data_IF_682659174932
#
_entry.id   IF_682659174932
#
_cell.length_a   1.000
_cell.length_b   1.000
_cell.length_c   1.000
_cell.angle_alpha   90.00
_cell.angle_beta   90.00
_cell.angle_gamma   90.00
#
_symmetry.space_group_name_H-M   'P 1'
#
loop_
_entity.id
_entity.type
_entity.pdbx_description
1 polymer ?
#
# COMPACT_ATOMS: atom_id res chain seq x y z
N UNK A 1 2.47 -12.79 -17.23
CA UNK A 1 2.08 -12.07 -16.55
C UNK A 1 3.09 -11.44 -15.68
N UNK A 2 3.26 -10.09 -15.70
CA UNK A 2 4.91 -9.22 -16.20
C UNK A 2 4.86 -8.72 -14.74
N UNK A 3 5.39 -9.65 -13.78
CA UNK A 3 5.66 -8.59 -11.94
C UNK A 3 6.55 -7.26 -12.11
N UNK A 4 7.17 -6.77 -12.54
CA UNK A 4 7.48 -5.80 -12.99
C UNK A 4 6.20 -4.44 -13.48
N UNK A 5 5.42 -5.07 -13.95
CA UNK A 5 4.05 -4.11 -14.63
C UNK A 5 3.47 -3.82 -12.89
N UNK A 6 3.74 -4.72 -12.11
CA UNK A 6 2.92 -4.14 -10.36
C UNK A 6 3.82 -3.36 -9.58
N UNK A 7 4.93 -2.92 -10.02
CA UNK A 7 6.02 -1.82 -9.76
C UNK A 7 5.15 -0.73 -10.10
N UNK A 8 5.06 -0.73 -11.64
CA UNK A 8 4.78 0.65 -11.82
C UNK A 8 2.99 1.28 -11.58
N UNK A 9 2.23 -0.29 -11.03
CA UNK A 9 1.07 0.27 -10.38
C UNK A 9 1.29 0.73 -9.32
N UNK A 10 2.27 -0.11 -8.30
CA UNK A 10 2.53 0.92 -7.16
C UNK A 10 2.80 1.89 -7.35
N UNK A 11 3.59 2.43 -8.28
CA UNK A 11 4.41 3.78 -8.19
C UNK A 11 3.04 4.81 -8.56
N UNK A 12 2.16 4.42 -9.47
CA UNK A 12 1.01 5.00 -9.96
C UNK A 12 0.16 4.95 -8.55
N UNK A 13 -0.04 4.26 -8.02
CA UNK A 13 -1.12 4.71 -7.08
C UNK A 13 -0.42 5.73 -5.74
N UNK A 14 0.97 5.02 -5.52
CA UNK A 14 1.72 6.59 -4.84
C UNK A 14 1.57 8.11 -4.98
N UNK A 15 1.54 7.94 -6.22
CA UNK A 15 1.46 9.03 -6.84
C UNK A 15 0.06 9.72 -7.19
N UNK A 16 -0.96 8.73 -6.79
CA UNK A 16 -2.42 9.21 -6.72
C UNK A 16 -2.94 9.26 -5.34
N UNK A 17 -2.18 8.66 -4.07
CA UNK A 17 -2.20 9.15 -3.18
C UNK A 17 -1.74 10.61 -2.47
N UNK A 18 -0.52 10.55 -3.14
CA UNK A 18 0.35 12.00 -2.43
C UNK A 18 -0.86 13.08 -3.26
N UNK A 19 -1.10 12.91 -4.69
CA UNK A 19 -1.99 14.05 -5.08
C UNK A 19 -3.47 14.24 -3.67
N UNK A 20 -4.19 13.21 -3.80
CA UNK A 20 -5.04 13.08 -3.05
C UNK A 20 -4.45 13.89 -1.39
N UNK A 21 -4.04 13.22 -0.81
CA UNK A 21 -3.35 13.83 0.14
C UNK A 21 -3.00 15.12 0.28
N UNK A 22 -1.86 15.92 -0.73
CA UNK A 22 -1.71 17.13 -0.91
C UNK A 22 -3.57 18.02 -0.85
N UNK A 23 -4.55 17.47 -1.09
CA UNK A 23 -5.88 18.01 -1.61
C UNK A 23 -6.21 18.44 -0.45
N UNK A 24 -6.44 16.91 0.30
CA UNK A 24 -7.41 16.60 1.32
C UNK A 24 -7.15 16.82 2.50
N UNK A 25 -5.63 16.76 3.03
CA UNK A 25 -5.18 17.05 4.17
C UNK A 25 -3.98 17.94 4.43
N UNK A 26 -4.08 19.10 3.32
CA UNK A 26 -3.09 20.30 3.54
C UNK A 26 -3.62 21.47 4.71
N UNK A 27 -3.16 22.14 5.86
CA UNK A 27 -3.83 22.76 6.76
C UNK A 27 -4.12 21.76 7.92
N UNK A 28 -4.46 20.52 7.98
CA UNK A 28 -4.75 19.93 9.38
C UNK A 28 -3.25 19.67 10.39
N UNK A 29 -3.61 19.99 11.46
CA UNK A 29 -2.21 19.38 12.15
C UNK A 29 -1.67 17.89 12.44
N UNK A 30 -0.68 17.82 12.44
CA UNK A 30 0.07 16.60 12.61
C UNK A 30 -1.00 16.07 14.19
N UNK A 31 -1.40 14.64 14.04
CA UNK A 31 -2.14 14.09 14.73
C UNK A 31 -2.43 12.68 14.63
N UNK A 32 -3.28 11.50 15.62
CA UNK A 32 -4.00 10.53 15.01
C UNK A 32 -5.00 10.56 13.93
N UNK A 33 -5.74 12.03 13.41
CA UNK A 33 -6.97 11.80 12.65
C UNK A 33 -5.99 12.23 11.54
N UNK A 34 -4.82 12.81 11.07
CA UNK A 34 -4.23 12.98 9.81
C UNK A 34 -3.63 12.06 9.64
N UNK A 35 -2.53 11.10 10.15
CA UNK A 35 -2.23 10.11 10.45
C UNK A 35 -3.15 8.59 9.55
N UNK A 36 -4.14 8.77 10.66
CA UNK A 36 -5.47 7.31 9.76
C UNK A 36 -5.78 8.04 8.70
N UNK A 37 -6.10 9.26 8.12
CA UNK A 37 -6.76 9.80 7.03
C UNK A 37 -5.40 9.56 5.98
N UNK A 38 -4.44 9.71 6.38
CA UNK A 38 -3.38 9.44 5.43
C UNK A 38 -3.55 8.30 5.14
N UNK A 39 -2.95 7.08 6.05
CA UNK A 39 -3.10 5.95 5.96
C UNK A 39 -4.32 5.34 5.12
N UNK A 40 -5.88 5.86 5.54
CA UNK A 40 -6.28 5.60 4.38
C UNK A 40 -6.70 5.61 3.50
N UNK A 41 -6.18 7.14 2.77
CA UNK A 41 -6.04 7.29 1.14
C UNK A 41 -4.99 6.23 0.46
N UNK A 42 -3.91 5.91 1.09
CA UNK A 42 -2.90 5.66 0.53
C UNK A 42 -3.44 4.02 0.68
N UNK A 43 -3.59 3.49 1.46
CA UNK A 43 -4.18 1.86 1.78
C UNK A 43 -5.23 1.18 0.32
N UNK A 44 -6.53 2.72 0.45
CA UNK A 44 -7.36 3.05 -0.75
C UNK A 44 -6.56 2.72 -1.71
N UNK A 45 -5.52 3.59 -2.26
CA UNK A 45 -5.39 3.94 -3.50
C UNK A 45 -4.32 2.47 -3.87
N UNK A 46 -3.88 1.83 -2.96
CA UNK A 46 -3.55 0.49 -3.18
C UNK A 46 -4.79 -0.49 -3.55
N UNK A 47 -5.60 -0.57 -2.83
CA UNK A 47 -6.48 -1.65 -3.46
C UNK A 47 -7.15 -1.04 -4.75
N UNK A 48 -7.24 -0.27 -4.76
CA UNK A 48 -8.29 0.03 -6.08
C UNK A 48 -7.23 0.31 -7.19
N UNK A 49 -5.94 -0.12 -7.14
CA UNK A 49 -4.63 -0.29 -8.27
C UNK A 49 -4.56 -1.87 -8.18
N UNK A 50 -4.49 -2.05 -7.18
CA UNK A 50 -4.08 -3.81 -7.29
C UNK A 50 -5.39 -4.55 -7.81
N UNK A 51 -6.67 -3.93 -7.39
CA UNK A 51 -7.64 -4.42 -8.31
C UNK A 51 -7.73 -4.54 -9.51
N UNK A 52 -7.18 -3.30 -10.23
CA UNK A 52 -7.10 -2.90 -11.61
C UNK A 52 -5.98 -3.76 -12.47
N UNK A 53 -4.86 -4.22 -11.50
CA UNK A 53 -3.54 -4.56 -11.94
C UNK A 53 -3.92 -6.15 -12.11
N UNK A 54 -4.77 -6.73 -11.01
CA UNK A 54 -5.54 -8.03 -10.97
C UNK A 54 -6.32 -8.37 -12.81
N UNK A 55 -7.51 -6.82 -12.65
CA UNK A 55 -8.10 -7.28 -13.79
C UNK A 55 -7.71 -7.45 -15.20
N UNK A 56 -6.54 -6.26 -15.21
CA UNK A 56 -5.95 -6.20 -16.37
C UNK A 56 -4.45 -7.57 -16.97
N UNK A 57 -4.13 -7.87 -15.69
CA UNK A 57 -3.21 -8.89 -15.86
C UNK A 57 -4.50 -10.19 -14.93
N UNK A 58 -4.91 -10.64 -15.18
CA UNK A 58 -5.85 -12.17 -14.79
C UNK A 58 -4.87 -12.88 -14.17
N UNK A 59 -5.08 -13.85 -13.21
CA UNK A 59 -4.13 -14.93 -12.63
C UNK A 59 -4.49 -15.82 -13.82
N UNK A 60 -3.66 -16.30 -15.13
CA UNK A 60 -3.91 -17.63 -15.84
C UNK A 60 -3.77 -18.58 -14.87
N UNK A 61 -4.56 -19.87 -14.77
CA UNK A 61 -4.34 -20.64 -14.56
C UNK A 61 -3.04 -21.65 -15.03
N UNK A 62 -2.46 -22.01 -14.18
CA UNK A 62 -1.86 -21.85 -12.70
C UNK A 62 -0.90 -20.81 -12.37
N UNK A 63 -1.32 -19.74 -12.10
CA UNK A 63 -0.48 -19.14 -11.78
C UNK A 63 -0.21 -18.86 -10.62
N UNK A 64 1.34 -19.64 -9.68
CA UNK A 64 1.28 -20.25 -8.24
C UNK A 64 1.44 -19.31 -7.67
N UNK A 65 0.86 -19.12 -6.10
CA UNK A 65 0.32 -18.45 -5.18
C UNK A 65 2.01 -17.69 -4.85
N UNK A 66 3.12 -18.30 -5.21
CA UNK A 66 4.13 -17.56 -4.60
C UNK A 66 4.37 -16.48 -5.77
N UNK A 67 3.96 -16.48 -7.42
CA UNK A 67 4.21 -15.95 -8.26
C UNK A 67 3.28 -14.21 -8.13
N UNK A 68 2.09 -14.74 -7.32
CA UNK A 68 1.30 -13.98 -7.10
C UNK A 68 1.65 -12.45 -5.63
N UNK A 69 1.81 -13.48 -4.72
CA UNK A 69 3.17 -12.65 -3.57
C UNK A 69 3.85 -12.03 -4.26
N UNK A 70 4.95 -12.52 -4.87
CA UNK A 70 6.28 -11.80 -5.29
C UNK A 70 5.21 -10.38 -6.18
N UNK A 71 4.60 -10.26 -7.23
CA UNK A 71 3.74 -9.19 -7.62
C UNK A 71 3.01 -8.41 -6.55
N UNK A 72 2.53 -8.52 -5.79
CA UNK A 72 1.87 -7.81 -4.72
C UNK A 72 2.95 -7.09 -4.33
N UNK A 73 3.96 -8.07 -3.35
CA UNK A 73 5.75 -7.33 -2.99
C UNK A 73 6.26 -6.35 -3.68
N UNK A 74 6.45 -6.63 -5.49
CA UNK A 74 6.93 -5.66 -6.29
C UNK A 74 5.92 -4.26 -5.77
N UNK A 75 4.86 -4.88 -6.02
CA UNK A 75 3.91 -3.36 -6.22
C UNK A 75 4.20 -2.87 -4.33
N UNK A 76 4.52 -3.22 -3.51
CA UNK A 76 4.52 -2.68 -2.47
C UNK A 76 5.88 -1.83 -2.30
N UNK A 77 6.85 -2.55 -2.98
CA UNK A 77 8.17 -2.04 -3.13
C UNK A 77 7.88 -0.36 -4.09
N UNK A 78 7.32 -0.32 -5.12
CA UNK A 78 6.49 0.56 -6.10
C UNK A 78 6.23 1.87 -5.56
N UNK A 79 5.60 1.23 -4.33
CA UNK A 79 4.66 2.13 -3.62
C UNK A 79 5.97 3.00 -2.72
N UNK A 80 6.43 2.58 -2.31
CA UNK A 80 7.78 2.83 -1.30
C UNK A 80 8.65 3.99 -1.85
N UNK A 81 8.63 3.68 -3.19
CA UNK A 81 9.89 4.48 -4.13
C UNK A 81 9.63 5.38 -4.16
N UNK A 82 8.20 5.81 -4.27
CA UNK A 82 7.79 7.14 -4.56
C UNK A 82 8.11 7.99 -3.30
N UNK A 83 7.34 6.95 -2.00
CA UNK A 83 7.23 8.05 -0.91
C UNK A 83 8.53 8.00 -0.46
N UNK A 84 9.43 7.37 -0.35
CA UNK A 84 11.48 7.65 -0.23
C UNK A 84 11.36 8.85 -1.42
N UNK A 85 11.24 8.69 -2.75
CA UNK A 85 12.00 9.91 -3.43
C UNK A 85 10.84 11.45 -2.79
N UNK A 86 9.99 11.21 -2.41
CA UNK A 86 9.31 12.59 -2.11
C UNK A 86 9.98 13.09 -0.42
N UNK A 87 9.55 12.08 0.88
CA UNK A 87 9.89 12.43 1.67
C UNK A 87 11.72 12.55 2.30
N UNK A 88 12.76 12.05 1.40
CA UNK A 88 13.63 11.80 1.78
C UNK A 88 14.08 11.68 2.97
N UNK A 89 13.71 10.29 3.50
CA UNK A 89 13.69 10.05 5.18
C UNK A 89 14.96 9.73 5.37
N UNK A 90 15.59 10.66 6.40
CA UNK A 90 16.93 11.31 6.99
C UNK A 90 18.01 9.61 7.42
N UNK A 91 16.87 8.60 8.10
CA UNK A 91 17.78 7.36 8.26
C UNK A 91 17.26 6.27 7.37
N UNK A 92 18.35 5.57 7.13
CA UNK A 92 18.53 3.95 6.41
C UNK A 92 17.76 2.94 7.07
N UNK A 93 17.18 2.69 8.53
CA UNK A 93 16.54 2.09 9.37
C UNK A 93 14.70 2.74 8.85
N UNK A 94 14.52 4.17 8.87
CA UNK A 94 12.81 4.42 8.41
C UNK A 94 12.90 3.90 7.17
N UNK A 95 13.92 4.07 5.96
CA UNK A 95 13.82 3.61 4.77
C UNK A 95 13.00 2.21 4.90
N UNK A 96 14.20 1.34 5.56
CA UNK A 96 13.41 0.06 5.59
C UNK A 96 12.36 -0.33 6.28
N UNK A 97 12.31 -0.04 7.30
CA UNK A 97 10.57 0.17 7.93
C UNK A 97 9.51 0.70 6.99
N UNK A 98 9.90 1.88 5.80
CA UNK A 98 8.39 2.14 5.10
C UNK A 98 8.43 1.12 3.88
N UNK A 99 9.74 0.19 3.36
CA UNK A 99 9.39 -0.41 2.41
C UNK A 99 9.16 -1.63 2.65
N UNK A 100 9.31 -1.66 4.19
CA UNK A 100 8.59 -2.96 5.33
C UNK A 100 6.89 -3.11 4.97
N UNK A 101 6.93 -1.92 5.49
CA UNK A 101 5.18 -1.38 5.98
C UNK A 101 4.38 -1.92 4.46
N UNK A 102 5.04 -0.40 3.57
CA UNK A 102 3.96 -0.96 2.16
C UNK A 102 4.63 -2.38 1.53
N UNK A 103 5.30 -2.92 1.73
CA UNK A 103 5.07 -4.36 0.91
C UNK A 103 4.37 -5.18 1.79
N UNK A 104 4.00 -5.26 3.15
CA UNK A 104 3.51 -5.78 4.09
C UNK A 104 1.49 -5.61 3.69
N UNK A 105 1.61 -4.39 3.72
CA UNK A 105 0.16 -4.02 3.58
C UNK A 105 -0.41 -4.26 1.96
N UNK A 106 0.50 -3.77 1.07
CA UNK A 106 0.17 -4.59 -0.05
C UNK A 106 0.05 -5.94 -0.63
N UNK A 107 0.73 -6.55 0.44
CA UNK A 107 0.62 -8.54 0.04
C UNK A 107 -0.58 -8.51 1.25
N UNK A 108 -1.44 -8.10 2.00
CA UNK A 108 -2.46 -8.08 2.46
C UNK A 108 -3.47 -8.14 1.89
N UNK A 109 -3.49 -7.26 1.37
CA UNK A 109 -4.51 -6.06 0.57
C UNK A 109 -4.80 -7.21 -0.93
N UNK A 110 -3.32 -7.55 -1.43
CA UNK A 110 -3.46 -8.45 -2.44
C UNK A 110 -4.10 -9.46 -2.24
N UNK A 111 -3.71 -10.62 -1.42
CA UNK A 111 -4.27 -11.98 -0.74
C UNK A 111 -5.78 -11.71 -0.26
N UNK A 112 -6.14 -10.46 0.50
CA UNK A 112 -7.41 -10.29 0.88
C UNK A 112 -8.75 -9.99 -0.45
N UNK A 113 -8.08 -9.89 -1.86
CA UNK A 113 -8.51 -9.31 -2.98
C UNK A 113 -8.58 -10.83 -3.64
N UNK A 114 -7.53 -11.90 -3.46
CA UNK A 114 -7.51 -13.12 -4.09
C UNK A 114 -8.69 -13.65 -3.17
N UNK A 115 -9.16 -13.78 -1.95
CA UNK A 115 -9.57 -14.50 -1.10
C UNK A 115 -11.01 -14.11 -1.19
N UNK A 116 -11.67 -12.79 -1.81
CA UNK A 116 -12.57 -12.32 -2.16
C UNK A 116 -13.25 -13.20 -2.57
N UNK A 117 -13.63 -14.11 -3.25
CA UNK A 117 -14.41 -15.12 -3.98
C UNK A 117 -14.96 -16.06 -2.44
N UNK A 118 -14.18 -15.88 -2.01
CA UNK A 118 -14.69 -16.91 -0.72
C UNK A 118 -15.32 -16.38 0.14
N UNK A 119 -15.05 -15.27 0.69
CA UNK A 119 -16.32 -14.70 1.69
C UNK A 119 -15.74 -12.72 1.35
N UNK A 120 -17.12 -12.62 0.89
CA UNK A 120 -17.14 -11.11 1.05
C UNK A 120 -16.89 -10.61 2.35
N UNK A 121 -16.51 -10.83 3.64
CA UNK A 121 -16.18 -10.35 4.82
C UNK A 121 -14.67 -9.80 5.17
N UNK A 122 -14.05 -10.87 4.14
CA UNK A 122 -12.25 -11.04 4.38
C UNK A 122 -11.96 -9.34 3.45
N UNK A 123 -12.67 -8.42 2.75
CA UNK A 123 -12.38 -7.46 2.01
C UNK A 123 -12.30 -5.93 3.50
N UNK A 124 -13.48 -5.85 4.09
CA UNK A 124 -13.18 -4.87 4.62
C UNK A 124 -12.71 -5.26 6.50
N UNK A 125 -12.32 -6.22 6.25
CA UNK A 125 -11.23 -7.00 7.63
C UNK A 125 -9.86 -6.39 6.91
N UNK A 126 -9.42 -6.69 5.91
CA UNK A 126 -8.14 -6.78 5.51
C UNK A 126 -7.51 -5.28 5.28
N UNK A 127 -9.06 -4.34 4.85
CA UNK A 127 -8.40 -2.94 4.45
C UNK A 127 -8.28 -2.26 5.89
N UNK A 128 -9.25 -2.98 6.70
CA UNK A 128 -9.09 -1.86 8.22
C UNK A 128 -7.71 -2.40 8.98
N UNK A 129 -7.18 -3.70 8.87
CA UNK A 129 -5.86 -4.28 8.99
C UNK A 129 -4.91 -3.82 8.60
N UNK A 130 -4.97 -3.09 7.35
CA UNK A 130 -3.53 -2.56 6.42
C UNK A 130 -3.85 -1.00 6.99
N UNK A 131 -5.23 -0.27 7.08
CA UNK A 131 -5.18 0.93 7.54
C UNK A 131 -4.66 0.96 9.27
N UNK A 132 -4.97 0.17 9.58
CA UNK A 132 -4.46 0.05 11.34
C UNK A 132 -2.65 0.01 11.44
N UNK A 133 -2.47 -1.13 10.61
CA UNK A 133 -0.81 -1.30 10.78
C UNK A 133 -0.01 -0.01 10.13
N UNK A 134 -0.62 0.29 9.49
CA UNK A 134 0.13 2.05 8.32
C UNK A 134 0.01 2.76 9.43
N UNK A 135 -1.54 3.09 9.89
CA UNK A 135 -1.46 4.36 11.26
C UNK A 135 -0.71 3.99 12.05
N UNK A 136 -0.16 2.59 12.96
CA UNK A 136 0.70 2.55 13.74
C UNK A 136 2.21 2.75 13.17
N UNK A 137 2.79 2.29 12.28
CA UNK A 137 3.58 2.77 11.90
C UNK A 137 4.18 4.15 11.50
N UNK A 138 2.76 5.29 10.93
CA UNK A 138 3.37 6.44 11.51
C UNK A 138 3.28 7.21 12.55
N UNK A 139 2.55 6.36 13.26
CA UNK A 139 3.37 6.83 14.47
C UNK A 139 3.78 6.92 15.46
N UNK A 140 4.59 5.55 15.00
CA UNK A 140 5.80 5.29 15.50
C UNK A 140 7.01 6.10 15.01
N UNK A 141 7.12 6.01 13.66
CA UNK A 141 7.79 7.37 13.06
C UNK A 141 8.27 8.87 13.37
N UNK A 142 6.17 8.99 13.85
CA UNK A 142 6.07 10.29 14.43
C UNK A 142 6.74 10.63 15.99
N UNK A 143 6.82 9.43 16.51
CA UNK A 143 7.91 9.48 18.00
C UNK A 143 9.09 9.55 17.83
N UNK A 144 9.70 9.45 16.72
CA UNK A 144 11.09 9.35 16.75
C UNK A 144 11.97 10.38 16.66
N UNK A 145 11.21 11.62 16.01
CA UNK A 145 11.46 12.68 15.66
C UNK A 145 11.27 14.24 16.73
#
# INVERSE_FOLDING_TARGET
MFPFTALIYGTLAAGAAFLLESLFLTGFSFGLITFTAGALIEEGMKLLFLFQYQKRFPPSIPSSIPFQLFSFSLFGIGFALIEIFLALPPDIGILFALVGIHTFTSLLLGYVLLSRERSSAFLPVGIISAVCAHTAYNLFIASLQ
#
